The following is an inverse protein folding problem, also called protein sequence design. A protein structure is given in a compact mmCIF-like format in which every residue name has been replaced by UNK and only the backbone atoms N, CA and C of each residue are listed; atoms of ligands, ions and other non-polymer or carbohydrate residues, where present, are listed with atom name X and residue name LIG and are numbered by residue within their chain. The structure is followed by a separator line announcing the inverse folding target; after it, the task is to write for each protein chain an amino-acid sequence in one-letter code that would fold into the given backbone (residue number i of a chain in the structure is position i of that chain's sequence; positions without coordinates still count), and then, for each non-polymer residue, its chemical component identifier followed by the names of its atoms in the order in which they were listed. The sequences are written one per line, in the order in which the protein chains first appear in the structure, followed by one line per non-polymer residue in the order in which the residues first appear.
data_IF_043292905434
#
_entry.id   IF_043292905434
#
_cell.length_a   1.000
_cell.length_b   1.000
_cell.length_c   1.000
_cell.angle_alpha   90.00
_cell.angle_beta   90.00
_cell.angle_gamma   90.00
#
_symmetry.space_group_name_H-M   'P 1'
#
loop_
_entity.id
_entity.type
_entity.pdbx_description
1 polymer ?
#
# COMPACT_ATOMS: atom_id res chain seq x y z
N UNK A 1 -19.04 4.52 -10.49
CA UNK A 1 -20.78 4.40 -10.05
C UNK A 1 -21.46 5.08 -9.48
N UNK A 2 -21.04 6.75 -9.45
CA UNK A 2 -22.42 6.96 -8.74
C UNK A 2 -23.47 7.08 -10.27
N UNK A 3 -23.21 7.46 -11.07
CA UNK A 3 -24.44 7.10 -11.74
C UNK A 3 -25.77 6.44 -12.13
N UNK A 4 -25.38 5.07 -11.50
CA UNK A 4 -25.77 3.92 -11.09
C UNK A 4 -27.12 4.28 -9.69
N UNK A 5 -26.98 4.97 -8.61
CA UNK A 5 -27.53 5.76 -8.03
C UNK A 5 -28.76 6.43 -8.17
N UNK A 6 -29.95 5.97 -8.16
CA UNK A 6 -31.61 6.56 -8.42
C UNK A 6 -32.23 6.42 -7.06
N UNK A 7 -32.87 6.81 -6.89
CA UNK A 7 -33.91 7.42 -5.57
C UNK A 7 -34.63 5.72 -5.30
N UNK A 8 -34.76 5.18 -6.57
CA UNK A 8 -35.71 3.53 -6.30
C UNK A 8 -34.67 2.92 -5.63
N UNK A 9 -32.99 3.01 -5.55
CA UNK A 9 -32.81 1.45 -5.28
C UNK A 9 -31.03 2.39 -4.69
N UNK A 10 -31.46 3.78 -4.32
CA UNK A 10 -30.65 4.06 -3.17
C UNK A 10 -30.21 3.25 -2.43
N UNK A 11 -31.32 2.58 -1.33
CA UNK A 11 -31.42 1.45 -0.17
C UNK A 11 -30.32 0.68 -0.36
N UNK A 12 -30.22 0.12 -1.82
CA UNK A 12 -28.78 -0.76 -1.64
C UNK A 12 -27.25 -0.25 -1.94
N UNK A 13 -27.25 0.95 -1.90
CA UNK A 13 -25.63 1.53 -1.76
C UNK A 13 -25.21 2.01 -0.11
N UNK A 14 -24.22 1.65 0.25
CA UNK A 14 -23.33 1.93 0.77
C UNK A 14 -21.87 2.53 0.65
N UNK A 15 -21.60 3.22 1.83
CA UNK A 15 -20.18 4.13 1.13
C UNK A 15 -18.92 3.04 1.85
N UNK A 16 -18.15 2.82 1.68
CA UNK A 16 -16.75 2.55 2.19
C UNK A 16 -15.31 3.30 1.62
N UNK A 17 -14.51 2.98 2.30
CA UNK A 17 -13.39 4.17 2.09
C UNK A 17 -11.93 2.81 1.55
N UNK A 18 -12.57 2.21 1.30
CA UNK A 18 -11.51 0.46 1.35
C UNK A 18 -9.97 1.27 1.90
N UNK A 19 -8.58 1.47 1.56
CA UNK A 19 -7.28 1.76 1.98
C UNK A 19 -7.33 3.65 1.49
N UNK A 20 -7.12 3.79 2.00
CA UNK A 20 -6.89 5.52 1.92
C UNK A 20 -5.58 5.53 2.51
N UNK A 21 -4.58 7.02 1.97
CA UNK A 21 -3.18 7.11 2.59
C UNK A 21 -3.66 8.50 3.33
N UNK A 22 -3.04 8.72 4.22
CA UNK A 22 -2.84 9.64 5.90
C UNK A 22 -3.11 11.12 5.09
N UNK A 23 -2.35 11.33 4.03
CA UNK A 23 -2.29 12.32 3.38
C UNK A 23 -3.67 12.89 2.57
N UNK A 24 -4.43 11.69 2.04
CA UNK A 24 -5.87 11.75 1.55
C UNK A 24 -6.86 11.72 3.02
N UNK A 25 -6.41 11.43 3.66
CA UNK A 25 -7.39 11.12 4.93
C UNK A 25 -7.30 13.06 5.50
N UNK A 26 -6.61 13.49 5.55
CA UNK A 26 -6.02 14.92 6.19
C UNK A 26 -6.13 15.92 4.80
N UNK A 27 -6.16 15.50 3.78
CA UNK A 27 -6.81 16.87 2.52
C UNK A 27 -7.72 16.35 1.77
N UNK A 28 -8.79 15.60 2.20
CA UNK A 28 -9.58 15.03 1.10
C UNK A 28 -10.80 14.77 2.57
N UNK A 29 -10.28 14.04 3.17
CA UNK A 29 -11.21 13.36 4.49
C UNK A 29 -11.52 12.06 3.99
N UNK A 30 -12.33 11.32 5.11
CA UNK A 30 -12.91 10.47 4.74
C UNK A 30 -14.14 9.77 4.24
N UNK A 31 -15.31 9.02 4.70
CA UNK A 31 -16.41 8.71 4.28
C UNK A 31 -16.98 10.30 4.11
N UNK A 32 -16.84 11.00 5.00
CA UNK A 32 -17.09 12.85 4.28
C UNK A 32 -16.52 13.03 2.83
N UNK A 33 -15.76 12.42 2.80
CA UNK A 33 -15.10 12.85 1.23
C UNK A 33 -16.30 12.30 0.32
N UNK A 34 -16.41 10.93 0.43
CA UNK A 34 -16.92 9.67 -0.66
C UNK A 34 -18.81 11.15 -0.43
N UNK A 35 -19.46 11.26 0.83
CA UNK A 35 -20.14 12.01 0.46
C UNK A 35 -20.49 13.46 -0.04
N UNK A 36 -19.84 13.92 -0.11
CA UNK A 36 -19.12 15.53 -0.93
C UNK A 36 -19.41 14.83 -2.29
N UNK A 37 -18.49 13.96 -2.55
CA UNK A 37 -18.42 13.58 -4.22
C UNK A 37 -20.07 13.08 -4.60
N UNK A 38 -20.59 12.41 -3.79
CA UNK A 38 -22.59 12.21 -4.00
C UNK A 38 -22.98 13.68 -4.20
N UNK A 39 -22.80 14.52 -3.48
CA UNK A 39 -23.47 15.69 -3.18
C UNK A 39 -22.92 16.34 -4.67
N UNK A 40 -21.99 16.20 -4.84
CA UNK A 40 -21.47 17.45 -6.09
C UNK A 40 -21.56 17.04 -7.44
N UNK A 41 -21.33 15.24 -7.75
CA UNK A 41 -22.09 14.26 -8.57
C UNK A 41 -23.94 15.02 -8.69
N UNK A 42 -24.71 15.58 -7.69
CA UNK A 42 -26.48 16.00 -7.98
C UNK A 42 -27.18 14.74 -7.15
N UNK A 43 -26.34 13.81 -6.69
CA UNK A 43 -27.22 12.75 -6.13
C UNK A 43 -28.55 13.62 -4.83
N UNK A 44 -29.66 12.89 -4.30
CA UNK A 44 -30.53 13.20 -3.66
C UNK A 44 -29.53 13.42 -2.46
N UNK A 45 -29.54 14.79 -1.56
CA UNK A 45 -29.10 14.78 -0.07
C UNK A 45 -29.49 13.85 1.07
N UNK A 46 -30.59 13.82 0.97
CA UNK A 46 -31.59 12.97 1.59
C UNK A 46 -30.76 11.08 1.21
N UNK A 47 -30.83 10.76 0.17
CA UNK A 47 -30.41 9.64 -0.77
C UNK A 47 -28.54 9.36 0.14
N UNK A 48 -27.86 10.71 -0.19
CA UNK A 48 -26.65 10.43 0.02
C UNK A 48 -26.52 10.32 1.65
N UNK A 49 -27.02 11.31 2.51
CA UNK A 49 -27.29 10.83 3.72
C UNK A 49 -27.72 9.52 4.08
N UNK A 50 -28.36 8.81 3.80
CA UNK A 50 -29.42 7.66 3.97
C UNK A 50 -27.76 6.17 3.47
N UNK A 51 -27.21 6.50 2.39
CA UNK A 51 -25.81 5.98 2.03
C UNK A 51 -25.11 5.91 2.54
N UNK A 52 -24.80 7.26 3.95
CA UNK A 52 -23.64 7.22 4.21
C UNK A 52 -23.81 6.71 5.56
N UNK A 53 -25.15 6.50 6.30
CA UNK A 53 -25.72 6.22 7.39
C UNK A 53 -26.45 5.20 7.68
N UNK A 54 -27.58 5.49 7.56
CA UNK A 54 -28.75 4.34 7.81
C UNK A 54 -28.73 2.92 7.13
N UNK A 55 -28.14 3.05 6.01
CA UNK A 55 -27.94 1.92 4.57
C UNK A 55 -27.23 1.26 5.43
N UNK A 56 -25.79 1.34 5.71
CA UNK A 56 -24.92 1.03 6.66
C UNK A 56 -25.10 0.11 7.87
N UNK A 57 -25.73 0.98 8.88
CA UNK A 57 -26.42 0.29 9.74
C UNK A 57 -27.54 -0.68 9.54
N UNK A 58 -28.44 -0.64 8.83
CA UNK A 58 -29.11 -1.77 8.78
C UNK A 58 -28.64 -2.77 8.17
N UNK A 59 -27.82 -2.88 6.97
CA UNK A 59 -27.12 -4.16 6.67
C UNK A 59 -26.07 -4.45 7.47
N UNK A 60 -25.17 -3.73 8.18
CA UNK A 60 -24.57 -4.63 9.48
C UNK A 60 -25.39 -5.16 10.87
N UNK A 61 -26.96 -4.71 10.83
CA UNK A 61 -27.54 -5.10 11.68
C UNK A 61 -27.12 -4.07 12.99
N UNK A 62 -26.64 -2.92 12.80
CA UNK A 62 -26.07 -2.45 13.82
C UNK A 62 -27.50 -1.51 14.80
N UNK A 63 -28.11 -2.17 15.55
CA UNK A 63 -29.38 -1.50 16.50
C UNK A 63 -29.22 0.11 16.99
N UNK A 64 -30.17 0.95 16.63
CA UNK A 64 -30.70 2.35 16.84
C UNK A 64 -29.08 2.65 16.68
N UNK A 65 -28.67 2.92 15.30
CA UNK A 65 -27.71 3.80 14.90
C UNK A 65 -28.40 4.27 13.04
N UNK A 66 -27.32 4.85 12.83
CA UNK A 66 -27.17 6.01 11.20
C UNK A 66 -28.70 6.14 11.11
N UNK A 67 -29.52 7.08 12.07
CA UNK A 67 -30.83 7.71 12.10
C UNK A 67 -31.39 8.44 13.23
N UNK A 68 -31.75 9.59 13.02
CA UNK A 68 -32.37 10.05 14.07
C UNK A 68 -33.99 10.08 14.46
N UNK A 69 -33.40 9.45 15.35
CA UNK A 69 -35.44 8.76 16.20
C UNK A 69 -34.83 8.50 17.86
N UNK A 70 -36.43 8.65 18.31
CA UNK A 70 -36.41 8.21 19.96
C UNK A 70 -35.45 6.85 20.09
N UNK A 71 -34.66 6.54 21.13
CA UNK A 71 -34.14 5.62 21.35
C UNK A 71 -32.88 5.43 20.54
N UNK A 72 -32.75 5.34 19.16
CA UNK A 72 -31.40 5.55 18.62
C UNK A 72 -30.89 6.53 19.57
N UNK A 73 -29.02 6.22 19.56
CA UNK A 73 -27.69 6.92 19.96
C UNK A 73 -27.56 8.02 19.43
N UNK A 74 -27.32 9.04 20.27
CA UNK A 74 -27.37 10.70 19.84
C UNK A 74 -25.76 10.59 19.36
N UNK A 75 -25.60 10.15 18.11
CA UNK A 75 -24.69 10.47 17.11
C UNK A 75 -24.64 11.35 15.70
N UNK A 76 -24.15 12.55 15.95
CA UNK A 76 -24.92 13.46 14.69
C UNK A 76 -23.80 13.99 14.16
N UNK A 77 -23.70 14.42 13.51
CA UNK A 77 -23.18 15.96 12.72
C UNK A 77 -23.80 16.97 12.33
N UNK A 78 -23.56 18.01 12.47
CA UNK A 78 -23.83 19.15 12.28
C UNK A 78 -23.19 20.20 11.09
N UNK A 79 -23.84 20.52 10.17
CA UNK A 79 -23.52 21.18 8.79
C UNK A 79 -24.51 22.12 8.62
N UNK A 80 -24.09 23.28 8.11
CA UNK A 80 -25.01 24.62 7.94
C UNK A 80 -25.84 24.43 6.75
N UNK A 81 -25.50 23.44 5.11
CA UNK A 81 -26.22 23.17 4.53
C UNK A 81 -25.65 21.90 3.66
N UNK A 82 -26.37 21.10 2.48
CA UNK A 82 -25.61 20.55 1.67
C UNK A 82 -25.34 20.86 0.53
N UNK A 83 -25.58 22.11 0.26
CA UNK A 83 -24.84 23.21 -0.93
C UNK A 83 -23.25 23.16 -0.69
N UNK A 84 -22.60 23.44 1.30
CA UNK A 84 -21.48 23.65 1.86
C UNK A 84 -21.18 22.52 2.83
N UNK A 85 -21.12 21.36 2.64
CA UNK A 85 -21.38 20.42 3.38
C UNK A 85 -19.86 20.39 4.24
N UNK A 86 -19.94 21.45 5.14
CA UNK A 86 -18.63 21.71 6.55
C UNK A 86 -19.44 21.08 8.01
N UNK A 87 -18.27 20.79 7.98
CA UNK A 87 -18.75 19.60 9.50
C UNK A 87 -18.15 20.87 10.73
N UNK A 88 -19.63 21.60 11.30
CA UNK A 88 -19.51 22.43 11.93
C UNK A 88 -19.13 21.87 13.60
N UNK A 89 -20.00 20.91 14.27
CA UNK A 89 -19.83 19.97 15.33
C UNK A 89 -20.31 18.42 15.16
N UNK A 90 -19.62 17.78 15.95
CA UNK A 90 -19.50 15.73 15.93
C UNK A 90 -20.14 15.96 17.33
N UNK A 91 -21.13 15.28 17.50
CA UNK A 91 -21.33 14.52 18.90
C UNK A 91 -21.73 13.09 18.63
N UNK A 92 -20.94 12.25 19.50
CA UNK A 92 -20.81 11.07 19.99
C UNK A 92 -22.07 10.71 21.11
N UNK A 93 -22.81 9.71 21.04
CA UNK A 93 -23.49 9.55 22.64
C UNK A 93 -24.32 10.83 23.38
N UNK A 94 -24.47 11.81 22.82
CA UNK A 94 -24.98 13.01 23.06
C UNK A 94 -23.94 13.98 23.67
N UNK A 95 -22.57 13.80 23.56
CA UNK A 95 -21.82 14.80 23.22
C UNK A 95 -21.25 15.26 22.69
N UNK A 96 -20.69 16.34 22.61
CA UNK A 96 -20.24 16.97 21.64
C UNK A 96 -18.50 16.64 21.48
N UNK A 97 -17.57 16.26 20.70
CA UNK A 97 -16.17 15.55 20.85
C UNK A 97 -15.61 16.37 19.60
N UNK A 98 -16.11 17.03 19.14
CA UNK A 98 -15.87 18.04 17.23
C UNK A 98 -16.02 19.66 17.41
N UNK A 99 -15.77 20.36 16.98
CA UNK A 99 -16.07 21.82 16.46
C UNK A 99 -15.37 22.42 15.90
N UNK A 100 -15.89 22.98 14.74
CA UNK A 100 -14.99 23.65 13.78
C UNK A 100 -13.63 22.83 13.41
N UNK A 101 -14.10 22.11 13.01
CA UNK A 101 -12.76 20.55 12.62
C UNK A 101 -11.77 20.55 13.52
N UNK A 102 -11.90 21.17 14.61
CA UNK A 102 -11.41 20.47 15.94
C UNK A 102 -11.87 20.15 16.60
N UNK A 103 -11.09 18.44 17.69
CA UNK A 103 -11.03 17.72 19.15
C UNK A 103 -11.70 18.60 19.74
N UNK A 104 -12.52 18.43 20.62
CA UNK A 104 -12.95 19.05 21.83
C UNK A 104 -12.07 18.09 22.82
N UNK A 105 -12.10 16.62 23.00
CA UNK A 105 -11.30 16.10 23.78
C UNK A 105 -10.30 15.16 22.84
N UNK A 106 -9.36 15.19 23.73
CA UNK A 106 -7.91 14.50 23.01
C UNK A 106 -8.87 12.18 23.54
N UNK A 107 -8.64 11.53 22.46
CA UNK A 107 -8.58 10.31 22.34
C UNK A 107 -6.64 9.75 21.96
N UNK A 108 -6.61 9.78 23.36
CA UNK A 108 -5.20 9.24 23.67
C UNK A 108 -4.97 7.89 23.37
N UNK A 109 -4.35 7.27 22.43
CA UNK A 109 -3.98 6.04 22.19
C UNK A 109 -3.26 5.08 23.36
N UNK A 110 -3.74 3.97 23.92
CA UNK A 110 -3.20 3.09 24.71
C UNK A 110 -1.99 2.78 23.72
N UNK A 111 -1.01 2.33 24.56
CA UNK A 111 0.67 2.06 24.14
C UNK A 111 0.33 0.75 23.60
N UNK A 112 1.00 -0.02 22.00
CA UNK A 112 0.47 -0.56 21.29
C UNK A 112 1.37 -1.79 21.63
N UNK A 113 0.57 -2.94 21.95
CA UNK A 113 1.40 -4.21 22.95
C UNK A 113 2.66 -4.57 21.39
N UNK A 114 2.12 -4.60 20.58
CA UNK A 114 2.85 -5.15 19.25
C UNK A 114 4.02 -4.15 18.48
N UNK A 115 5.38 -4.85 19.04
CA UNK A 115 6.53 -4.59 18.78
C UNK A 115 7.21 -5.32 18.31
N UNK A 116 8.16 -5.14 17.05
CA UNK A 116 9.40 -6.28 16.72
C UNK A 116 8.80 -7.39 15.94
N UNK A 117 8.19 -7.29 14.61
CA UNK A 117 7.47 -7.65 14.05
C UNK A 117 8.23 -7.71 12.77
N UNK A 118 9.40 -7.28 12.88
CA UNK A 118 10.38 -7.61 11.20
C UNK A 118 11.19 -8.81 12.07
N UNK A 119 10.94 -9.95 12.06
CA UNK A 119 11.96 -10.82 12.64
C UNK A 119 12.43 -11.76 11.24
N UNK A 120 14.02 -10.79 10.86
CA UNK A 120 14.68 -11.39 9.52
C UNK A 120 15.98 -12.48 10.27
N UNK A 121 16.21 -13.77 9.40
CA UNK A 121 17.60 -14.03 9.80
C UNK A 121 18.76 -13.09 9.50
N UNK A 122 19.84 -13.26 9.86
CA UNK A 122 21.21 -12.46 9.43
C UNK A 122 21.77 -12.40 8.05
N UNK A 123 21.43 -11.32 7.54
CA UNK A 123 21.17 -10.83 6.16
C UNK A 123 22.96 -10.71 5.85
N UNK A 124 23.27 -11.20 4.83
CA UNK A 124 24.95 -11.09 3.67
C UNK A 124 24.15 -10.56 2.25
N UNK A 125 25.39 -10.45 1.67
CA UNK A 125 25.49 -9.53 0.75
C UNK A 125 24.97 -10.73 -0.23
N UNK A 126 25.52 -11.72 -0.37
CA UNK A 126 25.57 -13.03 -0.96
C UNK A 126 23.59 -13.30 -1.14
N UNK A 127 22.72 -13.08 -0.16
CA UNK A 127 21.77 -13.21 -0.19
C UNK A 127 20.68 -12.54 -1.74
N UNK A 128 21.32 -11.63 -1.66
CA UNK A 128 20.72 -10.70 -2.91
C UNK A 128 21.45 -10.49 -4.16
N UNK A 129 22.56 -11.84 -4.60
CA UNK A 129 22.93 -12.16 -5.68
C UNK A 129 22.20 -13.08 -6.26
N UNK A 130 21.67 -13.10 -7.60
CA UNK A 130 20.92 -14.07 -8.45
C UNK A 130 21.93 -14.73 -9.87
N UNK A 131 22.20 -15.86 -9.34
CA UNK A 131 23.25 -16.35 -10.67
C UNK A 131 22.73 -16.63 -11.51
N UNK A 132 23.57 -16.13 -12.64
CA UNK A 132 23.63 -16.36 -14.14
C UNK A 132 23.30 -18.07 -14.47
N UNK A 133 22.59 -18.44 -14.64
CA UNK A 133 22.36 -19.98 -15.82
C UNK A 133 22.04 -19.63 -16.63
N UNK A 134 22.49 -18.52 -17.52
CA UNK A 134 21.92 -18.84 -18.92
C UNK A 134 21.29 -18.85 -19.75
N UNK A 135 20.36 -18.82 -18.85
CA UNK A 135 18.84 -18.98 -18.82
C UNK A 135 17.84 -17.87 -19.12
N UNK A 136 16.68 -17.71 -20.09
CA UNK A 136 15.79 -16.70 -19.68
C UNK A 136 15.49 -16.90 -18.70
N UNK A 137 14.86 -15.32 -17.68
CA UNK A 137 14.24 -15.10 -16.61
C UNK A 137 12.69 -15.08 -16.57
N UNK A 138 12.33 -15.07 -15.87
CA UNK A 138 10.41 -14.67 -15.71
C UNK A 138 10.75 -13.23 -14.63
N UNK A 139 10.16 -12.23 -15.70
CA UNK A 139 10.32 -11.05 -15.15
C UNK A 139 8.68 -10.24 -15.07
N UNK A 140 8.53 -9.76 -13.44
CA UNK A 140 6.74 -9.22 -13.94
C UNK A 140 7.12 -7.84 -13.98
N UNK A 141 6.10 -7.46 -15.23
CA UNK A 141 5.84 -6.35 -15.83
C UNK A 141 5.17 -5.56 -15.28
N UNK A 142 5.45 -4.27 -14.79
CA UNK A 142 4.09 -3.41 -14.35
C UNK A 142 3.21 -2.86 -15.55
N UNK A 143 2.02 -2.84 -15.09
CA UNK A 143 1.33 -1.65 -15.95
C UNK A 143 0.85 -0.32 -15.87
N UNK A 144 1.30 0.85 -16.09
CA UNK A 144 0.85 1.94 -15.74
C UNK A 144 -0.71 2.25 -15.18
N UNK A 145 -0.64 2.44 -14.08
CA UNK A 145 -2.47 2.77 -13.47
C UNK A 145 -2.92 1.16 -13.56
N UNK A 146 -2.41 0.23 -13.32
CA UNK A 146 -2.92 -1.26 -13.03
C UNK A 146 -2.20 -2.01 -12.25
N UNK A 147 -3.51 -2.69 -10.71
CA UNK A 147 -2.64 -3.43 -10.09
C UNK A 147 -2.76 -4.79 -11.09
N UNK A 148 -2.88 -4.96 -12.29
CA UNK A 148 -2.72 -6.22 -13.10
C UNK A 148 -0.99 -6.04 -14.02
N UNK A 149 -0.44 -7.01 -13.65
CA UNK A 149 1.13 -7.69 -14.29
C UNK A 149 0.97 -8.69 -15.82
N UNK A 150 2.32 -7.94 -16.19
CA UNK A 150 1.96 -8.84 -17.53
C UNK A 150 3.62 -9.87 -16.98
N UNK A 151 3.38 -10.92 -17.36
CA UNK A 151 4.01 -12.07 -17.61
C UNK A 151 5.16 -11.94 -18.80
N UNK A 152 6.31 -11.74 -18.48
CA UNK A 152 7.86 -11.34 -19.16
C UNK A 152 8.54 -12.65 -19.13
N UNK A 153 9.28 -12.49 -20.17
CA UNK A 153 10.49 -13.95 -20.47
C UNK A 153 11.63 -12.86 -20.72
N UNK A 154 12.98 -12.69 -20.66
CA UNK A 154 13.99 -12.16 -20.45
C UNK A 154 15.23 -12.73 -20.56
N UNK A 155 16.14 -12.43 -21.56
CA UNK A 155 17.42 -12.35 -21.11
C UNK A 155 18.06 -11.16 -20.47
N UNK A 156 18.80 -11.18 -19.42
CA UNK A 156 19.26 -10.15 -18.29
C UNK A 156 21.13 -10.27 -18.72
N UNK A 157 21.67 -8.77 -18.67
CA UNK A 157 22.75 -8.81 -18.40
C UNK A 157 23.96 -9.66 -17.29
N UNK A 158 24.78 -10.17 -17.33
CA UNK A 158 25.66 -10.50 -16.05
C UNK A 158 27.06 -10.25 -16.11
N UNK A 159 27.09 -9.91 -14.89
CA UNK A 159 28.50 -9.56 -14.44
C UNK A 159 29.01 -10.36 -13.51
N UNK A 160 30.29 -10.93 -13.70
CA UNK A 160 31.00 -11.80 -12.68
C UNK A 160 30.32 -13.20 -12.22
N UNK A 161 29.88 -13.77 -13.26
CA UNK A 161 28.64 -14.91 -13.22
C UNK A 161 26.92 -14.72 -12.56
N UNK A 162 26.69 -13.43 -12.30
CA UNK A 162 25.52 -13.05 -11.56
C UNK A 162 24.75 -11.99 -12.55
N UNK A 163 23.31 -12.05 -12.51
CA UNK A 163 22.51 -11.56 -13.27
C UNK A 163 22.45 -10.19 -12.39
N UNK A 164 22.26 -8.79 -13.17
CA UNK A 164 22.57 -7.39 -12.89
C UNK A 164 21.40 -6.83 -13.52
N UNK A 165 20.32 -5.46 -12.65
CA UNK A 165 19.52 -5.05 -13.64
C UNK A 165 19.87 -4.54 -14.49
N UNK A 166 19.12 -4.29 -15.55
CA UNK A 166 19.60 -3.55 -16.99
C UNK A 166 18.07 -2.02 -16.69
N UNK A 167 19.32 -0.94 -16.66
CA UNK A 167 18.38 0.06 -16.81
C UNK A 167 17.89 0.38 -17.75
N UNK A 168 18.56 0.55 -18.54
CA UNK A 168 17.56 1.05 -20.21
C UNK A 168 16.67 0.58 -20.71
N UNK A 169 16.54 -1.27 -20.31
CA UNK A 169 14.85 -1.48 -20.36
C UNK A 169 14.38 -1.81 -18.77
N UNK A 170 14.59 -0.54 -17.83
CA UNK A 170 14.24 -0.38 -16.83
C UNK A 170 13.38 -1.97 -16.20
N UNK A 171 14.29 -2.59 -16.16
CA UNK A 171 14.61 -4.15 -15.39
C UNK A 171 15.23 -4.11 -14.34
N UNK A 172 15.01 -3.92 -13.12
CA UNK A 172 15.29 -4.31 -11.98
C UNK A 172 15.68 -5.60 -10.50
N UNK A 173 15.88 -6.17 -9.91
CA UNK A 173 15.89 -7.41 -9.35
C UNK A 173 15.02 -6.31 -8.18
N UNK A 174 14.29 -7.34 -7.69
CA UNK A 174 12.93 -7.20 -6.55
C UNK A 174 13.40 -8.70 -5.32
N UNK A 175 13.29 -8.43 -4.48
CA UNK A 175 13.39 -9.53 -3.35
C UNK A 175 11.66 -8.95 -2.52
N UNK A 176 11.88 -10.90 -1.95
CA UNK A 176 10.52 -10.71 -1.19
C UNK A 176 11.52 -11.67 0.37
N UNK A 177 11.26 -10.56 1.62
CA UNK A 177 11.87 -11.41 2.31
C UNK A 177 10.94 -11.69 3.55
N UNK A 178 11.07 -12.94 3.86
CA UNK A 178 9.90 -13.16 5.18
C UNK A 178 10.23 -12.60 6.64
N UNK A 179 9.78 -12.49 7.18
CA UNK A 179 9.92 -11.00 8.21
C UNK A 179 9.17 -11.81 9.16
N UNK A 180 8.21 -12.81 9.43
CA UNK A 180 7.43 -12.80 10.28
C UNK A 180 8.18 -14.07 11.27
N UNK A 181 8.58 -15.28 10.91
CA UNK A 181 9.42 -16.23 11.52
C UNK A 181 10.83 -16.20 11.76
N UNK A 182 11.53 -15.40 10.57
CA UNK A 182 12.91 -15.68 11.03
C UNK A 182 13.29 -16.96 9.97
N UNK A 183 12.40 -17.31 8.92
CA UNK A 183 12.57 -18.66 8.13
C UNK A 183 13.58 -18.23 7.81
N UNK A 184 14.24 -17.90 6.82
CA UNK A 184 15.35 -17.32 6.11
C UNK A 184 14.87 -17.32 4.33
N UNK A 185 13.68 -17.16 4.24
CA UNK A 185 13.28 -17.85 2.82
C UNK A 185 12.79 -16.34 2.06
N UNK A 186 13.91 -16.10 0.76
CA UNK A 186 13.53 -15.24 0.42
C UNK A 186 13.45 -14.79 -1.26
N UNK A 187 12.32 -15.02 -1.41
CA UNK A 187 11.59 -14.61 -3.21
C UNK A 187 12.87 -13.71 -3.79
N UNK A 188 13.37 -14.17 -4.87
CA UNK A 188 14.20 -13.29 -5.83
C UNK A 188 13.24 -13.49 -6.97
N UNK A 189 13.34 -12.38 -7.74
CA UNK A 189 13.39 -11.86 -8.90
C UNK A 189 13.78 -10.75 -9.57
N UNK A 190 13.23 -10.49 -10.76
CA UNK A 190 12.72 -9.14 -11.45
C UNK A 190 11.51 -8.50 -11.99
N UNK A 191 11.28 -7.21 -11.90
CA UNK A 191 10.18 -6.18 -12.05
C UNK A 191 11.06 -5.45 -13.32
N UNK A 192 9.84 -5.26 -14.09
CA UNK A 192 9.83 -4.21 -15.41
C UNK A 192 9.17 -2.96 -14.72
N UNK A 193 9.54 -1.64 -15.01
CA UNK A 193 8.39 -0.50 -15.40
C UNK A 193 8.33 0.39 -14.14
N UNK A 194 9.10 0.30 -13.12
CA UNK A 194 9.30 0.77 -11.94
C UNK A 194 9.75 1.97 -12.03
N UNK A 195 10.98 1.92 -12.85
CA UNK A 195 11.62 3.73 -13.40
C UNK A 195 12.60 3.50 -12.44
N UNK A 196 12.76 2.98 -11.50
CA UNK A 196 13.93 3.88 -10.51
C UNK A 196 15.59 3.65 -11.15
N UNK A 197 16.33 4.76 -11.08
CA UNK A 197 17.65 4.85 -11.78
C UNK A 197 18.67 4.32 -11.09
N UNK A 198 18.26 4.76 -9.15
CA UNK A 198 19.80 4.33 -8.70
C UNK A 198 19.51 3.88 -7.69
N UNK A 199 19.88 3.12 -6.94
CA UNK A 199 19.62 2.57 -5.17
C UNK A 199 18.41 1.93 -5.29
N UNK A 200 17.80 1.76 -3.93
CA UNK A 200 16.47 0.66 -3.72
C UNK A 200 15.50 1.29 -2.97
N UNK A 201 14.24 1.37 -3.16
CA UNK A 201 13.34 0.74 -2.12
C UNK A 201 13.08 0.23 -1.77
N UNK A 202 12.06 0.29 -0.40
CA UNK A 202 12.01 -1.05 -0.35
C UNK A 202 10.57 -0.71 0.93
N UNK A 203 9.91 -1.91 1.44
CA UNK A 203 8.53 -1.58 2.18
C UNK A 203 8.48 -2.52 3.21
N UNK A 204 8.05 -2.87 4.19
CA UNK A 204 7.06 -3.82 5.01
C UNK A 204 5.36 -4.05 5.02
N UNK A 205 5.04 -2.80 4.22
CA UNK A 205 3.89 -2.75 3.31
C UNK A 205 3.32 -3.37 2.27
N UNK A 206 3.41 -5.01 2.33
CA UNK A 206 3.24 -5.44 0.87
C UNK A 206 2.06 -6.57 1.06
N UNK A 207 0.99 -6.22 0.14
CA UNK A 207 -0.09 -6.99 0.27
C UNK A 207 0.06 -7.95 0.16
N UNK A 208 -0.65 -9.37 0.95
CA UNK A 208 -1.22 -9.25 2.34
C UNK A 208 -0.65 -9.85 3.17
N UNK A 209 0.51 -10.62 2.68
CA UNK A 209 1.51 -11.35 3.85
C UNK A 209 2.07 -10.42 4.38
N UNK A 210 2.08 -9.17 3.76
CA UNK A 210 3.34 -8.17 4.91
C UNK A 210 4.72 -8.79 4.95
N UNK A 211 5.21 -9.54 4.19
CA UNK A 211 6.49 -9.56 3.93
C UNK A 211 7.74 -8.50 3.77
N UNK A 212 8.87 -8.22 4.12
CA UNK A 212 9.78 -7.17 3.62
C UNK A 212 9.78 -7.20 1.87
N UNK A 213 9.36 -6.10 1.30
CA UNK A 213 9.65 -5.91 -0.27
C UNK A 213 10.35 -5.34 -0.72
N UNK A 214 11.50 -5.35 -1.52
CA UNK A 214 12.87 -4.54 -1.70
C UNK A 214 12.85 -4.71 -3.33
N UNK A 215 12.90 -3.23 -4.51
CA UNK A 215 13.13 -3.20 -5.49
C UNK A 215 14.69 -2.46 -5.87
N UNK A 216 15.43 -2.85 -6.49
CA UNK A 216 16.94 -1.71 -6.58
C UNK A 216 17.41 -2.13 -7.57
N UNK A 217 18.12 -1.19 -8.24
CA UNK A 217 19.13 -1.22 -8.75
C UNK A 217 20.70 -2.42 -8.77
N UNK A 218 21.00 -2.02 -7.90
CA UNK A 218 22.38 -2.60 -7.34
C UNK A 218 22.09 -3.31 -5.41
N UNK A 219 22.81 -4.40 -5.48
CA UNK A 219 22.78 -5.64 -4.36
C UNK A 219 23.15 -4.67 -3.38
N UNK A 220 24.10 -3.68 -3.03
CA UNK A 220 24.46 -3.41 -1.85
C UNK A 220 23.65 -2.17 -1.19
N UNK A 221 22.35 -1.21 -2.41
CA UNK A 221 21.51 -0.58 -1.69
C UNK A 221 19.94 -1.20 -1.53
N UNK A 222 20.34 -2.79 -2.44
CA UNK A 222 19.18 -3.84 -1.68
C UNK A 222 19.68 -4.03 0.36
N UNK A 223 20.70 -4.46 0.39
CA UNK A 223 20.65 -5.10 1.24
C UNK A 223 20.79 -3.86 2.27
N UNK A 224 21.52 -2.71 2.49
CA UNK A 224 20.71 -1.38 3.05
C UNK A 224 19.42 -1.22 3.67
N UNK A 225 18.94 -0.85 2.67
CA UNK A 225 17.27 -0.94 2.36
C UNK A 225 16.75 -2.03 3.75
N UNK A 226 17.15 -3.36 3.08
CA UNK A 226 16.65 -4.45 4.30
C UNK A 226 17.27 -4.66 5.29
N UNK A 227 18.49 -4.20 5.62
CA UNK A 227 19.51 -4.26 7.13
C UNK A 227 18.38 -2.50 8.16
N UNK A 228 18.44 -1.65 6.83
CA UNK A 228 17.55 0.00 7.99
C UNK A 228 16.53 -0.50 8.27
N UNK A 229 15.12 -1.53 7.39
CA UNK A 229 14.04 -1.46 7.52
C UNK A 229 13.97 -2.58 9.13
N UNK A 230 14.68 -3.84 9.06
CA UNK A 230 15.10 -4.62 10.25
C UNK A 230 15.35 -3.16 11.50
N UNK A 231 16.33 -2.41 11.35
CA UNK A 231 16.53 -1.50 12.31
C UNK A 231 15.49 -0.59 13.17
N UNK A 232 14.61 -0.06 11.78
CA UNK A 232 13.13 0.56 12.11
C UNK A 232 12.20 -0.14 12.41
N UNK A 233 12.12 -1.38 12.71
CA UNK A 233 11.05 -2.33 13.28
C UNK A 233 9.88 -2.31 11.69
N UNK A 234 10.37 -1.99 10.51
CA UNK A 234 9.43 -1.94 9.34
C UNK A 234 9.38 -0.44 9.39
N UNK A 235 8.41 -0.33 7.92
CA UNK A 235 8.49 1.12 7.44
C UNK A 235 8.75 1.39 5.85
N UNK A 236 9.32 2.27 5.30
CA UNK A 236 9.07 2.73 4.14
C UNK A 236 10.67 3.02 3.87
N UNK A 237 11.40 2.60 3.41
CA UNK A 237 13.15 2.90 3.17
C UNK A 237 13.47 3.72 1.29
N UNK A 238 14.48 4.58 1.37
CA UNK A 238 14.70 4.77 0.36
C UNK A 238 16.31 4.68 -0.03
N UNK A 239 17.48 3.99 -0.27
CA UNK A 239 18.81 3.85 -0.25
C UNK A 239 19.90 3.66 -0.64
N UNK A 240 20.99 4.47 -1.01
CA UNK A 240 21.32 4.61 -2.10
C UNK A 240 23.28 4.26 -1.91
N UNK A 241 23.66 2.88 -2.28
CA UNK A 241 24.74 2.57 -1.65
C UNK A 241 24.50 2.00 -0.50
N UNK A 242 26.01 2.93 0.54
CA UNK A 242 25.93 2.56 2.13
C UNK A 242 25.03 3.82 2.70
N UNK A 243 24.17 4.34 1.90
CA UNK A 243 23.32 5.69 2.39
C UNK A 243 22.22 5.58 3.10
N UNK A 244 20.96 5.99 3.81
CA UNK A 244 19.60 5.97 3.34
C UNK A 244 19.26 7.24 3.29
N UNK A 245 19.10 7.51 1.86
CA UNK A 245 18.26 8.62 1.82
C UNK A 245 17.14 9.24 2.48
N UNK A 246 16.16 8.28 2.79
CA UNK A 246 14.87 8.96 3.08
C UNK A 246 14.24 7.40 4.16
N UNK A 247 13.58 7.57 5.15
CA UNK A 247 12.99 6.57 5.73
C UNK A 247 11.64 7.29 6.61
N UNK A 248 11.05 5.89 6.85
CA UNK A 248 9.50 6.36 7.46
C UNK A 248 9.46 5.03 8.13
N UNK A 249 9.58 5.41 9.93
CA UNK A 249 9.50 4.00 10.59
C UNK A 249 7.98 3.71 10.60
N UNK A 250 7.55 2.63 10.93
CA UNK A 250 6.24 1.71 10.87
C UNK A 250 5.99 0.86 12.23
N UNK A 251 6.73 1.02 13.36
CA UNK A 251 7.11 -0.22 14.11
C UNK A 251 5.74 -0.65 14.77
N UNK A 252 4.63 -0.54 14.56
CA UNK A 252 3.74 -1.50 14.62
C UNK A 252 3.37 -2.02 13.73
N UNK A 253 3.73 -3.32 14.18
CA UNK A 253 3.71 -4.53 12.78
C UNK A 253 4.02 -4.59 11.48
N UNK A 254 4.83 -3.22 11.84
CA UNK A 254 5.77 -2.84 10.00
C UNK A 254 4.57 -2.52 9.57
N UNK A 255 3.88 -1.88 9.86
CA UNK A 255 2.74 -1.03 8.86
C UNK A 255 2.34 0.13 9.23
N UNK A 256 2.42 0.26 10.45
CA UNK A 256 1.69 1.55 11.18
C UNK A 256 2.98 2.39 11.82
N UNK A 257 2.59 3.70 12.44
CA UNK A 257 3.07 4.55 13.13
C UNK A 257 2.85 4.64 14.38
N UNK A 258 3.42 4.61 15.49
CA UNK A 258 3.23 5.34 17.04
C UNK A 258 3.74 6.66 17.32
N UNK A 259 3.70 7.47 15.91
CA UNK A 259 4.28 8.94 15.37
C UNK A 259 2.62 9.66 15.29
N UNK A 260 2.17 10.90 15.90
CA UNK A 260 1.26 11.43 15.54
C UNK A 260 1.69 11.57 13.62
N UNK A 261 -0.13 11.87 13.16
CA UNK A 261 -0.46 12.17 11.62
C UNK A 261 0.45 12.98 10.87
N UNK A 262 1.08 13.98 11.65
CA UNK A 262 1.41 15.04 10.60
C UNK A 262 3.37 14.88 10.45
N UNK A 263 3.76 13.98 11.71
CA UNK A 263 5.03 13.17 11.36
C UNK A 263 4.94 11.96 9.88
N UNK A 264 3.97 11.57 10.06
CA UNK A 264 3.66 10.51 8.75
C UNK A 264 3.88 10.77 7.30
N UNK A 265 2.93 11.89 7.68
CA UNK A 265 2.32 12.54 6.25
C UNK A 265 3.68 13.37 5.38
N UNK A 266 4.31 13.99 6.90
CA UNK A 266 5.41 15.05 6.00
C UNK A 266 6.55 14.40 5.11
N UNK A 267 6.87 12.69 6.14
CA UNK A 267 7.48 11.41 5.38
C UNK A 267 7.35 11.61 4.12
N UNK A 268 6.21 10.56 4.08
CA UNK A 268 5.45 10.74 2.80
C UNK A 268 5.69 11.21 2.09
N UNK A 269 5.44 12.75 2.24
CA UNK A 269 5.72 13.97 1.47
C UNK A 269 7.09 13.95 1.08
N UNK A 270 7.95 13.56 1.65
CA UNK A 270 9.33 13.87 1.52
C UNK A 270 9.69 12.98 0.51
N UNK A 271 9.03 11.40 0.32
CA UNK A 271 9.22 10.28 -0.52
C UNK A 271 8.69 11.09 -2.23
N UNK A 272 7.58 11.63 -1.91
CA UNK A 272 6.48 12.25 -3.33
C UNK A 272 7.93 13.14 -4.03
N UNK A 273 8.19 14.35 -3.00
CA UNK A 273 9.20 15.27 -3.69
C UNK A 273 10.24 14.68 -4.36
N UNK A 274 10.77 13.55 -3.30
CA UNK A 274 12.16 12.78 -4.24
C UNK A 274 12.11 12.11 -4.80
N UNK A 275 11.44 11.29 -5.42
CA UNK A 275 10.37 10.33 -6.58
C UNK A 275 10.65 11.46 -7.78
N UNK A 276 9.50 12.87 -7.24
CA UNK A 276 9.51 13.41 -8.35
C UNK A 276 11.00 13.95 -9.10
N UNK A 277 11.55 14.48 -8.33
CA UNK A 277 12.82 14.82 -8.67
C UNK A 277 13.89 13.73 -9.25
N UNK A 278 13.88 12.58 -9.25
CA UNK A 278 13.99 11.50 -9.59
C UNK A 278 13.89 11.14 -11.23
N UNK A 279 12.37 11.71 -11.34
CA UNK A 279 11.99 11.46 -12.48
C UNK A 279 10.66 9.93 -11.70
N UNK A 280 10.56 9.66 -11.19
CA UNK A 280 9.52 8.61 -10.91
C UNK A 280 8.45 8.94 -11.02
N UNK A 281 7.54 9.84 -12.02
CA UNK A 281 6.68 10.56 -12.33
C UNK A 281 5.08 9.42 -12.49
N UNK A 282 4.89 8.30 -13.02
CA UNK A 282 3.98 7.40 -13.07
C UNK A 282 3.89 6.24 -12.08
N UNK A 283 2.70 6.72 -11.25
CA UNK A 283 2.07 5.68 -9.87
C UNK A 283 3.04 5.88 -9.04
N UNK A 284 2.69 6.03 -7.67
CA UNK A 284 3.55 5.50 -6.25
C UNK A 284 4.07 4.55 -6.07
N UNK A 285 5.96 4.89 -6.77
CA UNK A 285 6.71 3.15 -6.75
C UNK A 285 6.42 2.86 -5.68
N UNK A 286 6.08 2.98 -4.07
CA UNK A 286 6.28 2.51 -3.22
C UNK A 286 4.82 1.20 -3.33
N UNK A 287 3.72 2.03 -3.50
CA UNK A 287 2.16 1.53 -4.50
C UNK A 287 2.64 0.03 -4.66
N UNK A 288 3.00 0.43 -6.18
CA UNK A 288 3.12 -0.31 -6.98
C UNK A 288 4.30 -1.41 -6.59
N UNK A 289 5.03 -1.23 -6.18
CA UNK A 289 5.78 -2.54 -5.20
C UNK A 289 5.18 -3.10 -4.51
N UNK A 290 3.97 -2.49 -3.19
CA UNK A 290 3.53 -3.63 -2.51
C UNK A 290 2.64 -4.44 -2.71
N UNK A 291 1.73 -3.90 -4.43
CA UNK A 291 1.29 -5.28 -5.11
C UNK A 291 1.89 -5.67 -5.85
N UNK A 292 3.02 -6.09 -5.57
CA UNK A 292 3.97 -7.00 -6.52
C UNK A 292 3.78 -8.30 -5.45
N UNK A 293 3.30 -8.18 -4.25
CA UNK A 293 3.43 -9.30 -3.25
C UNK A 293 2.19 -10.15 -3.12
N UNK A 294 1.08 -9.59 -3.80
CA UNK A 294 -0.42 -9.98 -3.89
C UNK A 294 -0.66 -11.01 -4.64
N UNK A 295 -0.55 -12.62 -4.13
CA UNK A 295 -0.49 -13.52 -5.44
C UNK A 295 -1.87 -14.34 -5.56
N UNK A 296 -2.90 -13.36 -5.88
CA UNK A 296 -4.33 -13.03 -5.83
C UNK A 296 -4.56 -12.39 -6.93
N UNK A 297 -4.03 -11.60 -7.68
CA UNK A 297 -3.92 -10.80 -8.48
C UNK A 297 -3.12 -11.67 -9.75
N UNK A 298 -3.96 -11.38 -10.95
CA UNK A 298 -2.99 -11.77 -12.21
C UNK A 298 -1.90 -10.74 -12.75
N UNK A 299 -0.57 -11.01 -13.66
CA UNK A 299 -0.46 -12.60 -14.04
C UNK A 299 0.63 -13.17 -13.44
N UNK A 300 1.53 -12.30 -12.90
CA UNK A 300 3.06 -13.45 -11.91
C UNK A 300 3.19 -12.11 -10.91
N UNK A 301 3.13 -12.54 -9.58
CA UNK A 301 4.03 -12.25 -8.63
C UNK A 301 4.84 -12.86 -7.45
N UNK A 302 5.64 -12.35 -7.01
CA UNK A 302 6.48 -12.89 -6.02
C UNK A 302 5.99 -12.66 -4.35
N UNK A 303 6.56 -13.79 -4.01
CA UNK A 303 6.53 -14.03 -2.13
C UNK A 303 7.61 -14.59 -2.03
N UNK A 304 7.85 -15.02 -0.67
CA UNK A 304 8.79 -15.20 0.67
C UNK A 304 9.29 -16.56 -0.49
N UNK A 305 8.19 -17.02 -1.05
CA UNK A 305 8.84 -18.63 -1.67
C UNK A 305 9.02 -18.31 -3.06
N UNK A 306 9.44 -17.29 -3.76
CA UNK A 306 9.36 -17.13 -4.93
C UNK A 306 8.77 -16.60 -5.97
N UNK A 307 8.43 -16.72 -7.19
CA UNK A 307 7.53 -16.12 -8.34
C UNK A 307 6.21 -17.45 -8.02
N UNK A 308 5.26 -16.38 -8.49
CA UNK A 308 3.60 -17.26 -8.33
C UNK A 308 3.00 -16.50 -9.74
N UNK A 309 3.06 -18.09 -10.81
CA UNK A 309 1.73 -17.55 -11.56
C UNK A 309 0.50 -17.55 -11.11
N UNK A 310 -0.43 -16.67 -11.24
CA UNK A 310 -1.42 -16.42 -10.47
C UNK A 310 -2.33 -17.29 -11.53
N UNK A 311 -2.54 -17.18 -12.46
CA UNK A 311 -3.23 -17.83 -13.86
C UNK A 311 -3.48 -19.51 -13.42
N UNK A 312 -2.36 -19.59 -13.43
CA UNK A 312 -2.35 -21.29 -12.79
C UNK A 312 -2.20 -21.60 -11.65
N UNK A 313 -2.20 -20.52 -10.35
CA UNK A 313 -2.38 -20.99 -8.94
C UNK A 313 -0.89 -21.67 -8.85
N UNK A 314 -0.17 -21.53 -9.61
CA UNK A 314 1.04 -22.35 -8.63
C UNK A 314 2.39 -21.78 -8.46
N UNK A 315 3.48 -21.97 -8.04
CA UNK A 315 4.89 -21.47 -7.70
C UNK A 315 5.75 -21.92 -9.17
N UNK A 316 6.48 -20.78 -9.50
CA UNK A 316 6.94 -20.97 -10.98
C UNK A 316 9.01 -20.86 -10.85
N UNK A 317 9.29 -21.26 -11.37
CA UNK A 317 11.05 -21.02 -11.41
C UNK A 317 11.11 -19.60 -11.70
N UNK A 318 12.04 -18.99 -11.18
CA UNK A 318 12.78 -17.91 -11.90
C UNK A 318 13.22 -17.82 -13.42
N UNK A 319 14.11 -19.18 -13.31
CA UNK A 319 14.89 -19.57 -14.57
C UNK A 319 14.17 -20.31 -15.60
N UNK A 320 13.69 -20.26 -16.70
CA UNK A 320 12.76 -21.19 -18.22
C UNK A 320 13.67 -21.96 -18.56
N UNK A 321 13.57 -23.46 -18.24
CA UNK A 321 14.04 -24.36 -19.16
C UNK A 321 13.77 -23.59 -20.84
N UNK A 322 14.81 -23.81 -21.45
CA UNK A 322 14.59 -23.68 -22.83
C UNK A 322 14.28 -25.37 -22.92
N UNK A 323 13.00 -25.96 -22.97
CA UNK A 323 12.70 -27.20 -23.55
C UNK A 323 12.02 -25.78 -24.77
N UNK A 324 12.96 -25.93 -26.37
CA UNK A 324 12.75 -25.81 -27.13
C UNK A 324 11.46 -26.36 -28.16
N UNK A 325 10.06 -25.94 -27.88
CA UNK A 325 9.45 -26.25 -29.05
C UNK A 325 9.07 -25.59 -30.36
N UNK A 326 9.95 -26.06 -31.12
CA UNK A 326 10.24 -25.82 -32.70
C UNK A 326 8.33 -25.86 -33.23
#
# INVERSE_FOLDING_TARGET
LLSAVRGENAGRFLLCSDDRHCNDLRDEGHIDYSLRLMLDAGIDPIDAIRIASSNAAGWFGIPAQGAIAPGYKADFILFPSFEFFEIKAVIKNGRIVARDGSLIEDFSAEPIAIRDSVNIKWLTAEDFVIPDKQSPVRVIRVQPNSLLTIHGLERLPSENGALVSDLERDILKIFVIERHTGSGNIGKGFIQGLGLKRGAIGSTISHDSHHMIIAGVDDLSIFKAARHLNKIKGGLVYAVGDQILLDLPLPVAGLMSDKPADFVIEKLSDFDRLFLKEGLTATSPLMTLSFMALPVIPSLKITDKGLVDVEKFEKVSLYVNETVKD
#
